data_IF_300740193945
#
_entry.id   IF_300740193945
#
_cell.length_a   1.000
_cell.length_b   1.000
_cell.length_c   1.000
_cell.angle_alpha   90.00
_cell.angle_beta   90.00
_cell.angle_gamma   90.00
#
_symmetry.space_group_name_H-M   'P 1'
#
loop_
_entity.id
_entity.type
_entity.pdbx_description
1 polymer ?
#
# COMPACT_ATOMS: atom_id res chain seq x y z
N UNK A 1 6.87 -30.29 49.77
CA UNK A 1 6.08 -30.36 49.72
C UNK A 1 6.64 -29.57 48.30
N UNK A 2 6.23 -30.23 46.44
CA UNK A 2 6.92 -29.58 45.69
C UNK A 2 5.73 -28.84 45.10
N UNK A 3 6.15 -27.08 45.04
CA UNK A 3 5.38 -26.72 44.09
C UNK A 3 5.86 -27.05 42.63
N UNK A 4 4.78 -27.67 42.00
CA UNK A 4 4.63 -27.48 40.60
C UNK A 4 4.86 -25.98 40.08
N UNK A 5 5.77 -25.37 39.71
CA UNK A 5 5.60 -24.51 38.53
C UNK A 5 4.95 -24.77 37.20
N UNK A 6 3.72 -24.40 37.44
CA UNK A 6 2.58 -24.39 35.92
C UNK A 6 3.15 -23.20 35.48
N UNK A 7 3.86 -23.72 33.83
CA UNK A 7 4.23 -22.36 33.25
C UNK A 7 3.06 -21.43 32.67
N UNK A 8 2.83 -20.35 33.16
CA UNK A 8 1.63 -19.73 31.76
C UNK A 8 1.35 -20.37 30.81
N UNK A 9 0.30 -20.60 30.61
CA UNK A 9 -0.29 -21.05 29.01
C UNK A 9 -0.39 -20.04 28.18
N UNK A 10 0.61 -20.17 27.78
CA UNK A 10 0.91 -19.39 25.97
C UNK A 10 0.51 -19.94 25.01
N UNK A 11 -0.98 -19.37 25.17
CA UNK A 11 -2.44 -19.51 23.94
C UNK A 11 -1.81 -19.68 22.74
N UNK A 12 -0.27 -19.77 22.20
CA UNK A 12 -0.86 -19.02 20.49
C UNK A 12 -1.76 -19.41 19.87
N UNK A 13 -3.00 -18.13 20.32
CA UNK A 13 -3.98 -18.54 19.07
C UNK A 13 -4.03 -18.53 17.78
N UNK A 14 -3.16 -19.31 17.00
CA UNK A 14 -3.53 -19.09 15.45
C UNK A 14 -4.36 -18.77 14.94
N UNK A 15 -5.92 -19.22 15.24
CA UNK A 15 -7.32 -18.91 15.11
C UNK A 15 -7.45 -17.25 14.89
N UNK A 16 -7.01 -16.63 15.88
CA UNK A 16 -7.02 -15.38 15.99
C UNK A 16 -6.29 -14.19 15.38
N UNK A 17 -5.07 -14.81 14.73
CA UNK A 17 -4.00 -14.19 13.43
C UNK A 17 -4.56 -14.54 12.35
N UNK A 18 -5.20 -15.55 11.60
CA UNK A 18 -5.68 -16.16 10.61
C UNK A 18 -6.91 -15.35 11.05
N UNK A 19 -8.19 -15.51 11.64
CA UNK A 19 -9.09 -14.47 11.22
C UNK A 19 -9.06 -12.97 11.06
N UNK A 20 -7.90 -12.44 11.98
CA UNK A 20 -7.35 -10.98 12.07
C UNK A 20 -7.04 -10.55 10.57
N UNK A 21 -5.60 -11.49 9.66
CA UNK A 21 -5.73 -11.32 8.57
C UNK A 21 -7.06 -11.73 7.15
N UNK A 22 -7.96 -12.57 7.90
CA UNK A 22 -8.89 -12.29 6.56
C UNK A 22 -10.22 -11.33 6.90
N UNK A 23 -10.10 -10.48 8.17
CA UNK A 23 -10.78 -9.59 8.14
C UNK A 23 -10.20 -8.34 7.59
N UNK A 24 -8.90 -8.40 6.99
CA UNK A 24 -8.06 -7.65 6.65
C UNK A 24 -8.47 -7.24 5.18
N UNK A 25 -8.64 -8.81 4.76
CA UNK A 25 -8.71 -8.90 3.47
C UNK A 25 -10.24 -8.25 3.07
N UNK A 26 -10.60 -9.53 3.51
CA UNK A 26 -12.37 -8.90 3.79
C UNK A 26 -12.68 -7.26 3.48
N UNK A 27 -12.29 -6.61 4.40
CA UNK A 27 -12.24 -5.30 4.45
C UNK A 27 -11.47 -4.06 3.45
N UNK A 28 -10.75 -5.02 2.81
CA UNK A 28 -10.15 -4.58 1.29
C UNK A 28 -10.63 -4.16 0.29
N UNK A 29 -11.43 -5.49 0.39
CA UNK A 29 -12.53 -5.71 -1.19
C UNK A 29 -13.45 -4.27 -1.75
N UNK A 30 -13.73 -3.67 -0.88
CA UNK A 30 -14.77 -2.73 -1.38
C UNK A 30 -14.04 -1.79 -2.10
N UNK A 31 -12.04 -1.25 -2.00
CA UNK A 31 -11.23 -0.62 -2.35
C UNK A 31 -10.76 -1.19 -3.55
N UNK A 32 -10.86 -2.63 -3.12
CA UNK A 32 -10.31 -3.36 -4.99
C UNK A 32 -11.33 -3.42 -6.04
N UNK A 33 -12.41 -3.59 -5.71
CA UNK A 33 -13.87 -3.66 -6.62
C UNK A 33 -13.90 -2.00 -7.18
N UNK A 34 -13.76 -1.25 -6.35
CA UNK A 34 -13.78 0.33 -6.60
C UNK A 34 -12.12 0.83 -7.56
N UNK A 35 -11.41 0.50 -7.46
CA UNK A 35 -10.09 0.62 -8.07
C UNK A 35 -9.89 -0.31 -9.61
N UNK A 36 -11.14 -1.25 -9.11
CA UNK A 36 -11.28 -2.60 -10.48
C UNK A 36 -12.01 -2.15 -11.75
N UNK A 37 -12.91 -1.00 -10.99
CA UNK A 37 -14.05 -0.30 -11.57
C UNK A 37 -13.49 0.79 -12.82
N UNK A 38 -12.54 1.52 -11.97
CA UNK A 38 -11.93 2.46 -12.53
C UNK A 38 -10.75 2.15 -13.37
N UNK A 39 -9.90 1.30 -12.89
CA UNK A 39 -8.59 0.51 -13.84
C UNK A 39 -8.78 -0.60 -14.81
N UNK A 40 -10.05 -1.13 -14.46
CA UNK A 40 -10.04 -2.16 -15.26
C UNK A 40 -9.44 -3.70 -14.93
N UNK A 41 -9.53 -4.43 -15.36
CA UNK A 41 -9.66 -6.27 -15.14
C UNK A 41 -7.94 -6.52 -14.13
N UNK A 42 -7.06 -5.86 -15.12
CA UNK A 42 -5.77 -5.64 -14.66
C UNK A 42 -5.52 -6.30 -13.34
N UNK A 43 -5.75 -5.47 -12.64
CA UNK A 43 -6.24 -5.43 -10.96
C UNK A 43 -6.55 -7.05 -10.62
N UNK A 44 -7.61 -7.39 -11.12
CA UNK A 44 -7.79 -8.79 -10.90
C UNK A 44 -6.73 -10.24 -11.33
N UNK A 45 -6.04 -9.81 -11.89
CA UNK A 45 -5.16 -10.88 -12.95
C UNK A 45 -4.09 -10.60 -11.70
N UNK A 46 -3.48 -9.12 -11.79
CA UNK A 46 -2.41 -8.95 -10.60
C UNK A 46 -2.24 -9.88 -9.15
N UNK A 47 -4.29 -9.80 -8.78
CA UNK A 47 -4.09 -10.01 -7.21
C UNK A 47 -4.00 -11.80 -7.47
N UNK A 48 -4.69 -12.34 -8.58
CA UNK A 48 -4.61 -13.85 -8.66
C UNK A 48 -2.98 -14.42 -8.80
N UNK A 49 -2.28 -13.47 -9.64
CA UNK A 49 -0.70 -13.51 -9.56
C UNK A 49 -0.03 -13.53 -8.66
N UNK A 50 -0.29 -12.10 -7.96
CA UNK A 50 0.15 -12.35 -6.64
C UNK A 50 -0.14 -13.80 -5.57
N UNK A 51 -1.35 -13.75 -5.46
CA UNK A 51 -1.89 -15.05 -4.21
C UNK A 51 -1.02 -16.39 -4.99
N UNK A 52 -0.99 -16.18 -6.06
CA UNK A 52 -0.22 -17.91 -6.30
C UNK A 52 0.68 -17.85 -5.81
N UNK A 53 1.61 -17.11 -6.59
CA UNK A 53 2.89 -16.43 -6.18
C UNK A 53 3.43 -16.50 -5.13
N UNK A 54 2.76 -15.73 -3.72
CA UNK A 54 2.83 -15.47 -2.53
C UNK A 54 2.95 -17.28 -1.84
N UNK A 55 1.78 -17.90 -2.33
CA UNK A 55 1.25 -18.66 -1.40
C UNK A 55 2.60 -20.08 -2.07
N UNK A 56 3.12 -20.03 -3.10
CA UNK A 56 3.73 -20.72 -3.43
C UNK A 56 4.97 -21.13 -3.40
N UNK A 57 5.65 -19.31 -3.23
CA UNK A 57 7.11 -18.78 -2.49
C UNK A 57 7.09 -19.34 -0.91
N UNK A 58 6.04 -19.52 -0.25
CA UNK A 58 6.29 -19.24 1.32
C UNK A 58 5.82 -20.64 1.16
N UNK A 59 5.04 -22.07 0.66
CA UNK A 59 5.45 -23.39 0.93
C UNK A 59 6.68 -24.06 0.21
N UNK A 60 7.50 -23.50 -0.89
CA UNK A 60 8.56 -23.74 -0.98
C UNK A 60 9.39 -23.78 -0.31
N UNK A 61 9.46 -22.55 0.44
CA UNK A 61 10.19 -21.98 1.75
C UNK A 61 10.23 -23.22 2.73
N UNK A 62 8.99 -22.96 3.52
CA UNK A 62 8.40 -24.33 4.46
C UNK A 62 8.92 -25.44 4.24
N UNK A 63 8.52 -26.00 3.05
CA UNK A 63 9.14 -27.34 2.51
C UNK A 63 10.87 -27.63 2.34
N UNK A 64 11.77 -26.32 2.37
CA UNK A 64 13.06 -26.29 2.19
C UNK A 64 13.14 -26.66 3.89
N UNK A 65 12.30 -26.03 4.50
CA UNK A 65 12.69 -25.74 5.78
C UNK A 65 12.32 -26.95 6.67
N UNK A 66 11.36 -27.85 6.53
CA UNK A 66 10.93 -28.94 7.11
C UNK A 66 10.20 -28.85 7.93
N UNK A 67 8.94 -27.65 7.99
CA UNK A 67 7.98 -27.21 8.48
C UNK A 67 6.68 -27.35 7.61
N UNK A 68 5.42 -27.53 8.10
CA UNK A 68 4.28 -27.97 8.42
C UNK A 68 3.80 -26.73 7.55
N UNK A 69 3.81 -27.07 6.00
CA UNK A 69 2.85 -26.06 4.84
C UNK A 69 1.44 -25.48 5.04
N UNK A 70 0.57 -26.78 5.50
CA UNK A 70 -0.96 -26.30 5.38
C UNK A 70 -1.27 -25.49 7.10
N UNK A 71 -0.48 -25.82 7.81
CA UNK A 71 -0.75 -25.22 9.16
C UNK A 71 -0.27 -23.92 9.12
N UNK A 72 1.12 -23.63 8.70
CA UNK A 72 1.68 -21.55 8.25
C UNK A 72 0.37 -21.18 7.07
N UNK A 73 -0.05 -21.77 5.85
CA UNK A 73 -0.51 -20.98 4.90
C UNK A 73 -1.57 -20.64 5.44
N UNK A 74 -2.49 -21.64 6.49
CA UNK A 74 -3.58 -21.36 6.95
C UNK A 74 -3.87 -19.67 8.21
N UNK A 75 -2.42 -19.27 8.10
CA UNK A 75 -2.60 -17.75 9.02
C UNK A 75 -3.07 -16.96 7.95
N UNK A 76 -3.55 -17.21 6.72
CA UNK A 76 -3.41 -16.24 5.61
C UNK A 76 -2.55 -14.72 5.56
N UNK A 77 -1.05 -14.99 6.32
CA UNK A 77 -0.52 -13.77 5.66
C UNK A 77 0.79 -13.91 4.42
N UNK A 78 0.31 -14.98 4.14
CA UNK A 78 1.04 -15.16 2.61
C UNK A 78 0.23 -14.52 1.57
N UNK A 79 -1.31 -14.72 1.71
CA UNK A 79 -2.23 -13.85 1.14
C UNK A 79 -2.30 -12.43 1.12
N UNK A 80 -2.31 -12.67 2.22
CA UNK A 80 -2.72 -10.59 2.76
C UNK A 80 -1.29 -9.87 1.82
N UNK A 81 0.23 -10.67 1.94
CA UNK A 81 1.47 -10.16 1.55
C UNK A 81 1.29 -9.53 -0.27
N UNK A 82 0.87 -10.91 -0.78
CA UNK A 82 0.12 -10.57 -2.05
C UNK A 82 -0.89 -9.99 -2.43
N UNK A 83 -1.98 -9.83 -1.65
CA UNK A 83 -2.93 -8.67 -1.66
C UNK A 83 -2.32 -7.28 -1.98
N UNK A 84 -1.99 -7.50 -1.11
CA UNK A 84 -1.56 -5.68 -0.45
C UNK A 84 -0.37 -5.26 -1.67
N UNK A 85 0.74 -5.84 -2.19
CA UNK A 85 1.22 -5.66 -3.14
C UNK A 85 0.50 -5.66 -4.40
N UNK A 86 0.11 -6.59 -4.66
CA UNK A 86 -0.88 -6.30 -6.15
C UNK A 86 -1.83 -5.16 -6.25
N UNK A 87 -2.56 -4.50 -5.00
CA UNK A 87 -3.31 -3.32 -5.30
C UNK A 87 -2.24 -2.33 -5.06
N UNK A 88 -1.05 -2.31 -5.06
CA UNK A 88 -0.68 -1.56 -4.67
C UNK A 88 0.31 -0.79 -6.15
N UNK A 89 0.51 -2.19 -7.32
CA UNK A 89 1.30 -2.16 -8.36
C UNK A 89 0.50 -1.32 -9.33
N UNK A 90 0.86 -0.68 -10.60
CA UNK A 90 0.15 -0.49 -12.04
C UNK A 90 -1.00 -1.86 -11.81
N UNK A 91 -2.16 -1.49 -12.53
CA UNK A 91 -2.99 -3.40 -12.88
C UNK A 91 -2.58 -3.52 -14.82
N UNK A 92 -1.79 -3.11 -14.87
CA UNK A 92 -1.21 -3.39 -16.13
C UNK A 92 0.27 -3.73 -16.16
N UNK A 93 0.88 -3.84 -14.97
CA UNK A 93 2.20 -4.23 -15.23
C UNK A 93 2.34 -5.62 -15.90
N UNK A 94 3.60 -5.63 -16.20
CA UNK A 94 3.68 -7.06 -16.86
C UNK A 94 3.70 -8.42 -15.75
N UNK A 95 3.45 -9.23 -15.92
CA UNK A 95 3.14 -10.38 -14.89
C UNK A 95 4.20 -10.89 -14.28
N UNK A 96 5.65 -10.86 -14.74
CA UNK A 96 6.86 -11.40 -14.23
C UNK A 96 7.49 -9.96 -12.88
N UNK A 97 6.59 -8.99 -13.42
CA UNK A 97 6.90 -8.03 -11.88
C UNK A 97 6.33 -8.22 -10.88
N UNK A 98 4.84 -8.76 -10.77
CA UNK A 98 4.02 -9.04 -9.59
C UNK A 98 5.11 -10.11 -8.82
N UNK A 99 5.20 -11.15 -9.91
CA UNK A 99 5.92 -12.50 -9.44
C UNK A 99 7.08 -12.15 -8.75
N UNK A 100 8.07 -11.03 -9.31
CA UNK A 100 9.29 -10.98 -8.86
C UNK A 100 9.01 -10.41 -7.54
N UNK A 101 8.36 -8.98 -7.57
CA UNK A 101 7.96 -8.35 -6.11
C UNK A 101 7.48 -9.33 -4.96
N UNK A 102 6.30 -9.95 -5.13
CA UNK A 102 5.66 -10.89 -4.05
C UNK A 102 6.79 -11.95 -3.51
N UNK A 103 7.68 -12.85 -4.78
CA UNK A 103 8.88 -13.35 -4.25
C UNK A 103 9.97 -13.36 -3.35
N UNK A 104 10.13 -12.00 -3.84
CA UNK A 104 11.19 -10.92 -2.99
C UNK A 104 10.61 -10.63 -1.62
N UNK A 105 9.16 -10.45 -1.39
CA UNK A 105 8.57 -10.04 -0.37
C UNK A 105 8.26 -11.02 0.64
N UNK A 106 7.89 -12.28 0.08
CA UNK A 106 7.84 -13.57 0.88
C UNK A 106 9.09 -13.93 1.41
N UNK A 107 9.80 -14.49 0.56
CA UNK A 107 10.94 -14.71 1.32
C UNK A 107 12.33 -14.06 1.30
N UNK A 108 12.57 -13.37 0.81
CA UNK A 108 13.79 -12.05 1.46
C UNK A 108 13.30 -11.38 2.77
N UNK A 109 11.71 -10.91 2.79
CA UNK A 109 11.24 -9.68 3.36
C UNK A 109 10.48 -10.29 4.50
N UNK A 110 10.28 -11.69 4.48
CA UNK A 110 9.59 -12.15 5.48
C UNK A 110 10.11 -13.46 5.79
N UNK A 111 10.35 -14.81 5.01
CA UNK A 111 10.76 -15.72 5.63
C UNK A 111 12.08 -15.89 6.07
N UNK A 112 13.09 -15.19 4.96
CA UNK A 112 14.48 -15.14 5.54
C UNK A 112 14.96 -14.98 7.48
N UNK A 113 13.49 -13.78 7.84
CA UNK A 113 13.85 -13.21 9.12
C UNK A 113 13.08 -14.04 10.14
N UNK A 114 12.29 -15.30 9.51
CA UNK A 114 11.90 -16.81 10.18
C UNK A 114 10.40 -16.84 10.15
N UNK A 115 9.99 -15.71 9.16
CA UNK A 115 8.13 -16.04 9.16
C UNK A 115 7.44 -14.73 9.83
N UNK A 116 6.09 -15.21 9.74
CA UNK A 116 5.60 -13.94 10.33
C UNK A 116 5.67 -13.86 11.80
N UNK A 117 5.41 -12.69 12.19
CA UNK A 117 6.26 -11.93 13.30
C UNK A 117 7.89 -12.04 13.65
N UNK A 118 8.40 -12.31 12.83
CA UNK A 118 9.86 -11.89 12.90
C UNK A 118 10.44 -10.95 11.71
N UNK A 119 9.80 -10.69 11.09
CA UNK A 119 10.06 -9.25 10.04
C UNK A 119 10.13 -8.12 10.52
N UNK A 120 11.19 -7.30 10.27
CA UNK A 120 11.42 -6.02 11.05
C UNK A 120 10.67 -5.35 9.72
N UNK A 121 9.95 -5.33 8.79
CA UNK A 121 9.72 -4.38 7.62
C UNK A 121 8.48 -5.20 7.16
N UNK A 122 7.49 -4.42 6.67
CA UNK A 122 5.81 -4.98 6.30
C UNK A 122 6.44 -5.52 4.77
N UNK A 123 6.21 -6.68 4.69
CA UNK A 123 6.85 -7.15 3.55
C UNK A 123 6.18 -6.70 2.47
N UNK A 124 4.95 -6.87 1.73
CA UNK A 124 4.16 -6.02 0.92
C UNK A 124 5.68 -4.82 0.17
N UNK A 125 5.46 -4.09 1.56
CA UNK A 125 6.41 -3.00 0.82
C UNK A 125 7.44 -2.98 0.38
N UNK A 126 8.41 -3.74 1.01
CA UNK A 126 9.99 -4.04 0.55
C UNK A 126 9.77 -4.48 -0.89
N UNK A 127 8.67 -6.13 -1.30
CA UNK A 127 8.31 -5.89 -2.55
C UNK A 127 8.00 -4.84 -3.50
N UNK A 128 7.27 -4.29 -2.91
CA UNK A 128 6.76 -2.58 -3.84
C UNK A 128 7.96 -1.95 -4.11
N UNK A 129 8.83 -1.72 -2.92
CA UNK A 129 9.71 -0.62 -3.18
C UNK A 129 11.06 -0.84 -4.02
N UNK A 130 11.23 -2.41 -3.74
CA UNK A 130 12.20 -3.28 -4.89
C UNK A 130 11.69 -2.94 -6.09
N UNK A 131 10.08 -3.16 -6.63
CA UNK A 131 10.10 -2.85 -7.84
C UNK A 131 9.95 -1.60 -8.09
N UNK A 132 10.00 -0.43 -7.63
CA UNK A 132 10.20 1.19 -7.94
C UNK A 132 11.35 1.48 -8.15
N UNK A 133 12.34 0.57 -7.31
CA UNK A 133 13.69 1.02 -7.49
C UNK A 133 14.15 0.52 -8.75
N UNK A 134 13.75 -0.72 -9.74
CA UNK A 134 14.59 -1.74 -10.18
C UNK A 134 13.79 -1.56 -11.36
N UNK A 135 12.38 -0.86 -11.82
CA UNK A 135 11.73 -1.02 -12.99
C UNK A 135 10.62 0.49 -12.56
N UNK A 136 11.47 1.50 -12.12
CA UNK A 136 10.73 3.09 -12.15
C UNK A 136 9.61 3.10 -13.08
N UNK A 137 9.73 2.75 -14.50
CA UNK A 137 9.17 3.30 -15.61
C UNK A 137 7.46 2.22 -15.12
N UNK A 138 7.77 1.20 -15.03
CA UNK A 138 6.46 0.04 -15.40
C UNK A 138 5.76 1.03 -13.93
N UNK A 139 6.39 0.63 -13.37
CA UNK A 139 5.34 1.09 -11.45
C UNK A 139 5.20 2.52 -11.50
N UNK A 140 5.39 3.53 -12.18
CA UNK A 140 4.82 4.87 -12.50
C UNK A 140 3.89 3.85 -14.01
N UNK A 141 3.65 3.73 -14.69
CA UNK A 141 2.84 3.28 -15.56
C UNK A 141 1.43 2.76 -15.44
N UNK A 142 0.31 3.78 -14.51
CA UNK A 142 -0.50 3.74 -14.38
C UNK A 142 -1.90 3.94 -15.57
N UNK A 143 -2.91 3.40 -15.95
CA UNK A 143 -3.76 3.97 -16.78
C UNK A 143 -4.27 4.98 -16.30
N UNK A 144 -5.16 5.94 -17.41
CA UNK A 144 -6.55 6.95 -16.88
C UNK A 144 -7.28 6.39 -16.54
N UNK A 145 -7.90 6.69 -15.64
CA UNK A 145 -8.98 6.07 -14.87
C UNK A 145 -10.50 5.97 -16.15
N UNK A 146 -11.59 5.03 -15.36
CA UNK A 146 -12.77 4.68 -16.36
C UNK A 146 -13.39 6.55 -16.69
N UNK A 147 -13.71 6.95 -17.88
CA UNK A 147 -14.59 8.26 -17.58
C UNK A 147 -13.34 9.25 -18.53
N UNK A 148 -12.00 9.38 -18.26
CA UNK A 148 -10.96 10.41 -18.89
C UNK A 148 -10.01 9.38 -20.43
N UNK A 149 -10.02 7.84 -19.77
CA UNK A 149 -9.56 6.92 -21.04
C UNK A 149 -9.76 7.00 -21.78
N UNK A 150 -8.97 7.09 -23.36
CA UNK A 150 -9.43 6.59 -24.35
C UNK A 150 -9.55 5.64 -24.79
N UNK A 151 -9.02 4.52 -24.31
CA UNK A 151 -9.93 2.93 -24.78
C UNK A 151 -9.59 2.45 -23.74
N UNK A 152 -10.17 1.82 -23.10
CA UNK A 152 -10.55 0.73 -21.98
C UNK A 152 -10.73 -0.24 -21.98
N UNK A 153 -9.27 -1.46 -22.29
CA UNK A 153 -8.99 -2.66 -22.05
C UNK A 153 -10.28 -3.74 -21.51
N UNK A 154 -10.67 -4.43 -22.30
CA UNK A 154 -11.53 -5.51 -22.20
C UNK A 154 -10.62 -6.93 -21.44
N UNK A 155 -11.15 -7.63 -20.92
CA UNK A 155 -10.91 -8.59 -20.03
C UNK A 155 -10.03 -9.34 -20.58
N UNK A 156 -9.80 -9.12 -22.36
CA UNK A 156 -9.02 -10.59 -23.21
C UNK A 156 -7.93 -9.20 -23.25
N UNK A 157 -7.97 -7.70 -23.55
CA UNK A 157 -6.87 -7.31 -23.47
C UNK A 157 -5.87 -6.80 -22.28
N UNK A 158 -6.78 -7.00 -21.18
CA UNK A 158 -6.10 -6.93 -20.00
C UNK A 158 -5.27 -8.34 -20.09
N UNK A 159 -5.58 -9.28 -20.40
CA UNK A 159 -4.41 -10.49 -20.07
C UNK A 159 -3.60 -10.74 -21.40
N UNK A 160 -4.01 -10.36 -22.44
CA UNK A 160 -2.82 -9.93 -23.33
C UNK A 160 -1.92 -8.99 -23.06
N UNK A 161 -2.10 -7.91 -22.57
CA UNK A 161 -1.34 -6.40 -21.98
C UNK A 161 -0.42 -7.41 -20.86
N UNK A 162 -0.86 -7.79 -19.73
CA UNK A 162 0.13 -8.59 -18.76
C UNK A 162 0.73 -9.43 -19.79
N UNK A 163 0.34 -10.18 -20.26
CA UNK A 163 1.62 -11.19 -20.16
C UNK A 163 2.12 -11.00 -21.68
N UNK A 164 1.89 -10.07 -22.94
CA UNK A 164 2.64 -10.05 -23.71
C UNK A 164 3.19 -8.51 -24.36
N UNK A 165 2.54 -7.66 -24.07
CA UNK A 165 2.88 -6.42 -23.88
C UNK A 165 2.06 -5.18 -24.74
N UNK A 166 1.07 -6.20 -25.43
CA UNK A 166 0.05 -5.42 -26.31
C UNK A 166 -1.61 -5.75 -26.18
N UNK A 167 -2.50 -5.20 -26.64
CA UNK A 167 -3.90 -5.68 -26.98
C UNK A 167 -4.09 -6.76 -27.76
N UNK A 168 -5.63 -7.34 -27.65
CA UNK A 168 -5.77 -7.91 -29.25
C UNK A 168 -5.86 -7.05 -30.30
N UNK A 169 -5.77 -5.63 -29.96
CA UNK A 169 -5.47 -4.91 -31.82
C UNK A 169 -4.41 -4.56 -32.12
N UNK A 170 -3.43 -4.88 -31.14
CA UNK A 170 -1.35 -4.58 -31.43
C UNK A 170 -1.45 -3.12 -30.65
N UNK A 171 -2.31 -2.48 -29.92
CA UNK A 171 -1.86 -1.10 -29.29
C UNK A 171 -1.17 -1.91 -28.01
N UNK A 172 0.32 -0.58 -28.04
CA UNK A 172 1.02 -1.26 -26.29
C UNK A 172 0.34 -0.61 -25.75
N UNK A 173 1.20 -0.10 -24.58
CA UNK A 173 1.25 0.37 -23.27
C UNK A 173 1.06 2.14 -23.36
N UNK A 174 1.59 2.51 -24.45
CA UNK A 174 1.58 4.14 -24.60
C UNK A 174 0.45 4.61 -25.26
N UNK A 175 -0.09 3.46 -26.09
CA UNK A 175 -1.29 3.78 -26.45
C UNK A 175 -2.35 4.15 -25.72
N UNK A 176 -2.69 2.94 -24.90
CA UNK A 176 -3.64 2.79 -23.51
C UNK A 176 -3.29 3.83 -22.57
N UNK A 177 -2.27 5.23 -22.29
CA UNK A 177 -2.21 5.35 -21.35
C UNK A 177 -2.36 7.61 -22.29
N UNK A 178 -2.72 7.31 -23.55
CA UNK A 178 -3.35 8.47 -23.59
C UNK A 178 -5.07 8.87 -22.98
N UNK A 179 -4.96 9.53 -22.33
CA UNK A 179 -6.83 10.20 -22.28
C UNK A 179 -7.06 10.82 -23.56
N UNK A 180 -8.32 11.13 -23.68
CA UNK A 180 -9.06 11.60 -24.32
C UNK A 180 -9.05 12.51 -25.43
N UNK A 181 -8.20 13.26 -24.37
CA UNK A 181 -7.32 14.47 -24.86
C UNK A 181 -5.94 14.74 -25.85
N UNK A 182 -5.90 13.13 -26.27
CA UNK A 182 -4.57 12.44 -26.57
C UNK A 182 -3.50 12.97 -25.57
N UNK A 183 -3.55 13.19 -24.39
CA UNK A 183 -2.57 13.53 -22.89
C UNK A 183 -2.07 12.54 -22.25
N UNK A 184 -0.59 11.79 -22.31
CA UNK A 184 -0.59 10.82 -21.43
C UNK A 184 -1.12 11.82 -19.69
N UNK A 185 -1.73 10.78 -19.31
CA UNK A 185 -2.30 10.96 -17.98
C UNK A 185 -1.78 10.03 -17.02
N UNK A 186 -0.77 9.98 -16.02
CA UNK A 186 -0.73 9.64 -14.94
C UNK A 186 -1.42 9.61 -14.12
N UNK A 187 -1.07 9.34 -12.29
CA UNK A 187 -1.77 9.15 -11.28
C UNK A 187 -1.74 10.63 -11.04
N UNK A 188 -2.58 11.54 -10.14
CA UNK A 188 -2.92 12.83 -10.02
C UNK A 188 -1.16 13.62 -9.54
N UNK A 189 -1.34 13.11 -8.43
CA UNK A 189 0.36 13.28 -8.09
C UNK A 189 1.44 13.01 -8.51
N UNK A 190 1.51 12.22 -10.00
CA UNK A 190 2.98 11.98 -10.49
C UNK A 190 2.25 13.12 -11.43
N UNK A 191 1.45 13.48 -12.14
CA UNK A 191 1.25 14.41 -13.58
C UNK A 191 1.27 15.82 -12.76
N UNK A 192 1.05 16.08 -11.57
CA UNK A 192 1.23 17.43 -10.40
C UNK A 192 2.55 17.54 -10.27
N UNK A 193 3.53 16.68 -9.87
CA UNK A 193 4.65 17.19 -10.12
C UNK A 193 5.43 16.89 -11.47
N UNK A 194 5.32 15.78 -12.15
CA UNK A 194 6.19 16.36 -13.01
C UNK A 194 5.91 17.40 -13.86
N UNK A 195 4.71 17.94 -14.02
CA UNK A 195 4.06 19.10 -14.21
C UNK A 195 4.90 20.22 -13.93
N UNK A 196 4.80 20.17 -12.81
CA UNK A 196 5.39 21.65 -11.89
C UNK A 196 6.83 21.43 -12.22
N UNK A 197 7.63 19.88 -12.42
CA UNK A 197 9.12 20.15 -12.95
C UNK A 197 9.25 20.65 -14.30
N UNK A 198 8.42 20.53 -15.34
CA UNK A 198 8.12 20.71 -16.75
C UNK A 198 8.09 23.05 -16.66
N UNK A 199 7.94 23.31 -15.35
CA UNK A 199 7.67 25.00 -15.62
C UNK A 199 6.63 25.00 -15.94
N UNK A 200 5.25 24.14 -15.63
CA UNK A 200 4.11 24.72 -16.03
C UNK A 200 3.42 25.29 -14.37
N UNK A 201 2.68 26.24 -14.62
CA UNK A 201 2.21 26.86 -13.74
C UNK A 201 1.10 26.30 -13.09
N UNK A 202 0.75 26.08 -11.79
CA UNK A 202 0.00 25.35 -11.02
C UNK A 202 -1.51 25.53 -11.88
N UNK A 203 -1.65 26.36 -11.91
CA UNK A 203 -3.46 26.88 -12.48
C UNK A 203 -3.81 26.03 -13.86
N UNK A 204 -2.25 25.90 -14.87
CA UNK A 204 -2.36 25.39 -15.83
C UNK A 204 -2.33 23.81 -15.61
N UNK A 205 -1.61 23.30 -14.85
CA UNK A 205 -1.58 21.82 -14.30
C UNK A 205 -3.15 21.21 -13.77
N UNK A 206 -3.93 22.42 -13.13
CA UNK A 206 -5.34 21.71 -12.07
C UNK A 206 -6.00 21.93 -13.79
N UNK A 207 -6.01 22.67 -14.25
CA UNK A 207 -7.36 22.27 -15.12
C UNK A 207 -7.18 20.88 -15.85
N UNK A 208 -6.04 20.40 -16.08
CA UNK A 208 -6.25 19.01 -16.64
C UNK A 208 -7.34 17.96 -16.28
N UNK A 209 -7.81 17.15 -17.07
CA UNK A 209 -9.42 16.56 -16.41
C UNK A 209 -8.67 15.63 -15.47
N UNK A 210 -7.73 15.24 -15.18
CA UNK A 210 -7.40 14.26 -13.94
C UNK A 210 -8.09 14.75 -12.25
N UNK A 211 -7.56 16.57 -12.72
CA UNK A 211 -8.24 17.04 -11.43
C UNK A 211 -9.64 17.29 -11.50
N UNK A 212 -10.59 17.55 -12.46
CA UNK A 212 -11.55 17.70 -12.15
C UNK A 212 -12.75 16.60 -11.53
N UNK A 213 -12.53 16.15 -10.79
CA UNK A 213 -13.07 15.18 -9.37
C UNK A 213 -13.91 16.02 -8.63
N UNK A 214 -14.81 15.45 -7.86
CA UNK A 214 -15.93 15.78 -7.16
C UNK A 214 -14.98 16.57 -5.47
N UNK A 215 -14.10 15.85 -5.20
CA UNK A 215 -12.91 15.93 -3.69
C UNK A 215 -11.93 15.62 -4.07
N UNK A 216 -11.21 15.37 -5.63
CA UNK A 216 -9.96 15.10 -5.53
C UNK A 216 -9.49 14.72 -7.19
N UNK A 217 -8.53 14.12 -7.38
CA UNK A 217 -8.25 13.47 -8.83
C UNK A 217 -9.51 11.85 -9.03
N UNK A 218 -10.15 12.09 -10.18
CA UNK A 218 -10.87 11.24 -10.95
C UNK A 218 -10.54 9.43 -10.29
N UNK A 219 -11.07 8.83 -9.69
CA UNK A 219 -11.07 7.47 -10.04
C UNK A 219 -10.18 7.62 -8.65
N UNK A 220 -9.58 8.34 -8.34
CA UNK A 220 -8.62 7.77 -7.27
C UNK A 220 -9.00 8.32 -5.86
N UNK A 221 -10.14 9.68 -5.89
CA UNK A 221 -10.95 10.13 -4.71
C UNK A 221 -11.50 8.96 -4.34
N UNK A 222 -12.53 8.05 -5.19
CA UNK A 222 -13.32 6.83 -4.75
C UNK A 222 -12.72 5.75 -4.56
N UNK A 223 -11.40 5.50 -4.51
CA UNK A 223 -10.23 3.98 -4.63
C UNK A 223 -10.16 4.66 -2.71
N UNK A 224 -10.21 5.56 -2.77
CA UNK A 224 -9.34 5.86 -1.07
C UNK A 224 -10.60 6.20 -0.20
N UNK A 225 -11.76 6.89 -0.84
CA UNK A 225 -13.08 6.87 0.25
C UNK A 225 -13.52 5.06 0.02
N UNK A 226 -13.80 4.17 -0.39
CA UNK A 226 -13.70 2.66 -0.39
C UNK A 226 -12.69 2.27 0.23
N UNK A 227 -11.55 2.39 0.19
CA UNK A 227 -10.43 1.90 1.48
C UNK A 227 -10.88 2.95 2.94
N UNK A 228 -11.11 3.90 2.50
CA UNK A 228 -11.32 4.46 4.30
C UNK A 228 -13.00 3.92 5.05
N UNK A 229 -13.67 3.33 3.78
CA UNK A 229 -14.98 2.54 4.46
C UNK A 229 -14.18 1.07 5.09
N UNK A 230 -13.33 0.66 4.24
CA UNK A 230 -12.61 -0.35 4.75
C UNK A 230 -11.94 -0.39 5.99
N UNK A 231 -11.79 0.46 5.78
CA UNK A 231 -10.67 1.02 7.15
C UNK A 231 -11.67 1.26 8.53
N UNK A 232 -12.85 1.93 8.04
CA UNK A 232 -13.69 2.39 9.02
C UNK A 232 -14.48 0.67 9.67
N UNK A 233 -14.48 -0.14 8.72
CA UNK A 233 -14.77 -1.37 9.47
C UNK A 233 -13.78 -2.28 9.92
N UNK A 234 -12.90 -2.16 9.87
CA UNK A 234 -11.89 -2.94 10.64
C UNK A 234 -11.38 -2.26 12.32
N UNK A 235 -11.52 -0.50 12.07
CA UNK A 235 -12.35 -0.18 13.36
C UNK A 235 -13.08 -0.01 14.25
N UNK A 236 -14.39 -0.93 13.65
CA UNK A 236 -15.41 -1.02 14.54
C UNK A 236 -15.35 -2.70 14.22
N UNK A 237 -14.31 -3.27 13.96
CA UNK A 237 -14.36 -4.97 14.51
C UNK A 237 -13.01 -5.15 15.65
N UNK A 238 -12.58 -3.87 15.83
CA UNK A 238 -11.44 -4.10 16.77
C UNK A 238 -10.30 -4.35 16.29
N UNK A 239 -9.81 -4.86 14.52
CA UNK A 239 -8.98 -5.87 14.40
C UNK A 239 -7.76 -4.42 14.27
N UNK A 240 -8.04 -3.02 14.34
CA UNK A 240 -6.81 -2.58 14.41
C UNK A 240 -7.45 -1.41 15.84
N UNK A 241 -6.24 -0.54 15.64
CA UNK A 241 -6.52 0.68 16.55
C UNK A 241 -6.47 2.15 16.15
N UNK A 242 -7.00 3.24 16.61
CA UNK A 242 -7.35 4.25 15.71
C UNK A 242 -6.14 4.92 15.81
N UNK A 243 -5.26 5.11 16.54
CA UNK A 243 -3.96 5.78 17.05
C UNK A 243 -3.26 5.74 15.75
N UNK A 244 -2.80 5.01 15.03
CA UNK A 244 -2.00 4.75 13.82
C UNK A 244 -2.75 5.76 13.01
N UNK A 245 -4.19 4.90 12.44
CA UNK A 245 -4.64 5.64 11.06
C UNK A 245 -4.90 7.28 11.71
N UNK A 246 -5.46 7.78 12.67
CA UNK A 246 -5.80 9.32 13.00
C UNK A 246 -4.58 9.85 13.19
N UNK A 247 -3.23 9.22 13.63
CA UNK A 247 -2.23 10.52 13.64
C UNK A 247 -1.72 10.56 12.27
N UNK A 248 -1.51 9.38 11.68
CA UNK A 248 -0.96 9.55 9.99
C UNK A 248 -1.71 10.44 9.21
N UNK A 249 -3.29 10.07 8.97
CA UNK A 249 -3.56 11.23 8.22
C UNK A 249 -3.61 13.02 8.87
N UNK A 250 -3.85 13.24 10.49
CA UNK A 250 -3.69 14.61 11.09
C UNK A 250 -2.59 15.10 10.28
N UNK A 251 -1.49 14.13 10.70
CA UNK A 251 0.27 14.99 10.57
C UNK A 251 -0.15 15.00 8.96
N UNK A 252 -0.40 14.32 8.06
CA UNK A 252 -0.47 14.25 6.34
C UNK A 252 -1.04 15.90 5.78
N UNK A 253 -2.16 15.61 6.75
CA UNK A 253 -3.18 17.02 6.80
C UNK A 253 -2.52 17.84 7.13
N UNK A 254 -1.63 18.12 8.32
CA UNK A 254 -1.08 19.77 8.94
C UNK A 254 -0.19 19.86 7.94
N UNK A 255 1.08 18.99 8.02
CA UNK A 255 2.41 19.03 7.18
C UNK A 255 1.81 19.78 5.64
N UNK A 256 0.27 19.21 5.27
CA UNK A 256 0.31 19.61 3.37
C UNK A 256 -0.14 21.07 3.71
N UNK A 257 -0.94 21.28 4.86
CA UNK A 257 -1.57 22.60 4.63
C UNK A 257 -0.92 23.60 4.91
N UNK A 258 0.19 23.70 5.95
CA UNK A 258 1.23 24.44 6.19
C UNK A 258 1.89 24.76 4.94
N UNK A 259 2.27 23.12 3.92
CA UNK A 259 2.94 23.87 2.99
C UNK A 259 2.66 24.48 1.40
N UNK A 260 1.15 24.25 1.78
CA UNK A 260 0.26 24.72 0.70
C UNK A 260 -0.01 26.07 1.53
N UNK A 261 -0.03 26.70 2.62
CA UNK A 261 -0.21 28.08 3.03
C UNK A 261 1.26 28.57 2.18
N UNK A 262 1.88 28.32 3.04
CA UNK A 262 3.40 28.40 2.63
C UNK A 262 3.70 28.85 1.00
N UNK A 263 3.73 28.00 0.31
CA UNK A 263 4.05 27.65 -1.13
C UNK A 263 2.59 27.10 -2.05
N UNK A 264 1.46 28.04 -1.90
CA UNK A 264 0.67 27.48 -2.92
C UNK A 264 0.76 27.60 -4.03
N UNK A 265 2.01 27.88 -4.71
CA UNK A 265 2.42 27.58 -6.31
C UNK A 265 3.24 26.21 -6.59
N UNK A 266 3.69 25.09 -5.34
CA UNK A 266 4.22 24.47 -5.75
C UNK A 266 4.04 23.13 -5.24
N UNK A 267 3.07 23.20 -3.89
CA UNK A 267 2.62 22.11 -3.33
C UNK A 267 1.58 22.10 -3.58
N UNK A 268 1.10 20.85 -3.31
CA UNK A 268 -0.39 19.96 -3.57
C UNK A 268 -1.26 20.34 -2.72
N UNK A 269 -2.34 20.34 -2.93
CA UNK A 269 -3.70 20.69 -1.69
C UNK A 269 -3.63 19.73 -0.78
N UNK A 270 -3.94 19.87 0.59
CA UNK A 270 -4.24 19.01 1.44
C UNK A 270 -5.27 18.01 1.61
N UNK A 271 -6.54 18.49 0.05
CA UNK A 271 -7.49 17.43 -0.51
C UNK A 271 -7.24 16.07 -0.93
N UNK A 272 -5.61 16.43 -2.01
CA UNK A 272 -5.24 15.79 -3.24
C UNK A 272 -4.29 15.11 -2.08
N UNK A 273 -3.42 15.43 -1.09
CA UNK A 273 -2.79 14.34 -0.83
C UNK A 273 -3.39 13.52 0.47
N UNK A 274 -4.51 14.00 1.08
CA UNK A 274 -5.33 12.78 1.60
C UNK A 274 -5.96 11.49 0.35
N UNK A 275 -6.60 12.07 -0.23
CA UNK A 275 -7.48 11.45 -1.59
C UNK A 275 -6.94 10.98 -2.58
N UNK A 276 -5.63 11.50 -2.90
CA UNK A 276 -4.53 10.53 -3.76
C UNK A 276 -3.59 9.45 -3.33
N UNK A 277 -3.30 8.37 -4.46
CA UNK A 277 -2.18 7.43 -3.79
C UNK A 277 -2.52 7.07 -3.20
N UNK A 278 -1.90 6.42 -2.43
CA UNK A 278 -2.05 4.92 -1.34
C UNK A 278 -2.84 5.55 0.10
N UNK A 279 -3.09 6.99 0.22
CA UNK A 279 -3.20 7.35 1.61
C UNK A 279 -3.81 6.17 2.58
N UNK A 280 -5.74 6.22 1.93
CA UNK A 280 -6.15 5.30 2.58
C UNK A 280 -5.68 4.05 2.67
N UNK A 281 -5.70 3.44 1.81
CA UNK A 281 -4.61 1.82 1.94
C UNK A 281 -3.27 2.16 3.05
N UNK A 282 -2.92 3.28 3.09
CA UNK A 282 -1.52 2.63 3.80
C UNK A 282 -1.72 3.07 5.39
N UNK A 283 -2.61 4.06 5.68
CA UNK A 283 -3.24 4.67 7.00
C UNK A 283 -4.19 3.34 7.05
N UNK A 284 -4.59 2.52 7.06
CA UNK A 284 -6.06 1.42 7.61
C UNK A 284 -5.18 0.16 7.50
N UNK A 285 -4.36 -0.48 6.25
CA UNK A 285 -3.90 -1.69 6.11
C UNK A 285 -2.82 -1.57 5.92
N UNK A 286 -1.86 -0.86 5.73
CA UNK A 286 -0.43 -0.80 5.76
C UNK A 286 0.38 -0.34 7.07
N UNK A 287 0.08 0.55 7.36
CA UNK A 287 0.78 1.04 8.80
C UNK A 287 0.09 0.09 9.92
N UNK A 288 -1.16 0.10 9.85
CA UNK A 288 -1.47 -0.79 10.90
C UNK A 288 -1.05 -2.41 10.88
N UNK A 289 -0.14 -2.59 10.36
CA UNK A 289 0.39 -4.12 10.39
C UNK A 289 1.14 -4.19 11.91
N UNK A 290 0.36 -5.60 12.10
CA UNK A 290 0.61 -5.72 14.34
C UNK A 290 1.83 -5.89 14.17
N UNK A 291 2.73 -6.81 13.27
CA UNK A 291 4.34 -7.37 13.14
C UNK A 291 5.17 -6.10 13.13
N UNK A 292 4.70 -5.03 12.43
CA UNK A 292 5.68 -4.16 11.66
C UNK A 292 5.98 -2.68 12.49
N UNK A 293 4.69 -2.52 13.48
CA UNK A 293 4.08 -1.62 14.20
C UNK A 293 4.28 -1.16 15.75
N UNK A 294 4.47 0.30 16.05
CA UNK A 294 5.01 0.56 17.31
C UNK A 294 3.65 -0.43 18.33
N UNK A 295 3.74 -0.75 19.36
CA UNK A 295 3.24 -1.85 20.03
C UNK A 295 2.24 -1.12 21.21
N UNK A 296 2.78 0.44 21.93
CA UNK A 296 2.46 1.40 22.87
C UNK A 296 1.43 2.16 22.36
N UNK A 297 0.48 2.57 23.15
CA UNK A 297 -0.35 3.09 22.07
C UNK A 297 0.12 5.06 22.18
N UNK A 298 1.22 5.56 22.80
CA UNK A 298 2.14 6.15 22.83
C UNK A 298 2.90 6.54 21.44
N UNK A 299 3.62 5.68 21.39
CA UNK A 299 4.26 4.90 20.57
C UNK A 299 3.46 4.92 19.18
N UNK A 300 2.43 4.54 18.69
CA UNK A 300 1.18 4.43 17.61
C UNK A 300 0.79 5.53 17.43
N UNK A 301 1.00 6.54 17.94
CA UNK A 301 0.65 8.13 18.12
C UNK A 301 1.83 8.48 17.10
N UNK A 302 3.51 8.14 18.05
CA UNK A 302 4.32 8.58 17.46
C UNK A 302 4.62 8.41 15.46
N UNK A 303 4.55 7.05 15.51
CA UNK A 303 4.92 6.23 14.79
C UNK A 303 3.73 6.53 13.48
N UNK A 304 2.52 7.09 13.80
CA UNK A 304 1.94 7.21 12.27
C UNK A 304 1.62 8.92 12.21
N UNK A 305 2.18 9.66 13.08
CA UNK A 305 2.30 11.12 12.73
C UNK A 305 3.77 10.72 12.25
N UNK A 306 4.99 10.37 12.70
CA UNK A 306 6.23 10.13 11.69
C UNK A 306 5.45 9.65 10.38
N UNK A 307 5.49 8.74 10.25
CA UNK A 307 4.41 8.30 8.86
C UNK A 307 3.96 9.52 7.79
N UNK A 308 2.97 10.32 8.41
CA UNK A 308 2.66 11.11 7.40
C UNK A 308 3.36 12.11 7.48
N UNK A 309 4.41 12.59 8.13
CA UNK A 309 5.16 13.43 8.09
C UNK A 309 6.63 13.44 6.71
N UNK A 310 6.66 11.82 7.21
CA UNK A 310 7.73 11.17 5.79
C UNK A 310 6.81 11.14 4.57
N UNK A 311 5.67 10.60 4.24
CA UNK A 311 4.76 11.03 3.22
C UNK A 311 4.72 12.20 2.70
N UNK A 312 4.49 12.87 3.22
CA UNK A 312 4.42 14.25 2.82
C UNK A 312 5.41 15.06 2.28
N UNK A 313 6.87 14.59 2.98
CA UNK A 313 8.14 14.83 2.88
C UNK A 313 8.32 14.61 1.07
N UNK A 314 8.84 12.91 1.31
CA UNK A 314 8.46 12.12 -0.10
C UNK A 314 7.96 12.63 -1.04
N UNK A 315 6.21 13.30 -0.77
CA UNK A 315 5.69 13.60 -2.42
C UNK A 315 5.85 14.98 -2.59
N UNK A 316 6.01 15.75 -1.97
CA UNK A 316 6.48 17.59 -1.47
C UNK A 316 7.82 17.02 -2.27
N UNK A 317 9.07 17.06 -1.95
CA UNK A 317 10.48 16.88 -2.32
C UNK A 317 10.73 15.89 -2.94
N UNK A 318 10.59 14.66 -2.89
CA UNK A 318 11.37 13.30 -3.04
C UNK A 318 11.11 13.16 -4.81
N UNK A 319 11.91 12.34 -4.99
CA UNK A 319 11.83 12.17 -6.88
C UNK A 319 10.61 10.98 -7.10
N UNK A 320 10.02 10.18 -6.00
CA UNK A 320 8.82 9.47 -5.93
C UNK A 320 7.48 9.95 -6.35
N UNK A 321 6.47 9.75 -7.06
CA UNK A 321 5.47 9.76 -7.49
C UNK A 321 4.40 9.77 -6.08
N UNK A 322 4.40 8.90 -5.39
CA UNK A 322 3.62 8.38 -3.89
C UNK A 322 4.89 7.85 -2.82
N UNK A 323 5.06 8.34 -1.79
CA UNK A 323 5.84 8.43 -0.63
C UNK A 323 5.53 7.06 0.44
N UNK A 324 4.32 6.50 0.10
CA UNK A 324 3.43 5.74 1.65
C UNK A 324 4.45 4.40 1.52
N UNK A 325 4.86 3.72 0.50
CA UNK A 325 5.85 2.84 1.01
C UNK A 325 7.07 2.91 1.68
N UNK A 326 7.92 4.05 1.40
CA UNK A 326 8.84 4.20 1.87
C UNK A 326 8.90 4.95 2.88
N UNK A 327 8.00 5.62 3.23
CA UNK A 327 7.67 6.24 4.56
C UNK A 327 7.16 4.83 5.70
N UNK A 328 6.76 4.02 5.22
CA UNK A 328 6.49 3.05 5.88
C UNK A 328 7.36 1.90 6.25
N UNK A 329 8.63 2.18 4.99
CA UNK A 329 9.80 1.02 5.61
C UNK A 329 10.74 2.16 6.50
N UNK A 330 10.55 3.53 6.49
CA UNK A 330 11.56 4.25 7.14
C UNK A 330 10.72 4.47 8.27
N UNK A 331 9.88 4.34 8.74
CA UNK A 331 9.04 4.43 10.26
C UNK A 331 9.48 2.80 10.40
N UNK A 332 9.34 1.67 10.18
CA UNK A 332 9.17 0.83 10.86
C UNK A 332 10.74 0.40 11.19
N UNK A 333 11.85 1.16 10.97
CA UNK A 333 13.01 1.23 11.25
C UNK A 333 12.76 2.10 12.78
N UNK A 334 12.09 2.85 13.08
CA UNK A 334 11.95 3.78 14.21
C UNK A 334 11.32 3.19 15.14
N UNK A 335 10.77 1.89 14.92
CA UNK A 335 10.05 1.47 15.76
C UNK A 335 10.73 0.42 16.97
N UNK A 336 11.78 0.04 16.97
CA UNK A 336 12.32 -0.17 18.18
C UNK A 336 12.88 1.06 19.23
N UNK A 337 13.02 2.30 18.64
CA UNK A 337 13.13 3.16 19.11
C UNK A 337 12.12 3.95 20.03
N UNK A 338 11.14 4.04 19.24
CA UNK A 338 9.64 4.16 19.39
C UNK A 338 9.22 3.85 20.85
N UNK A 339 9.15 2.45 20.75
CA UNK A 339 8.69 1.14 21.76
C UNK A 339 9.63 1.67 23.21
N UNK A 340 11.14 1.41 22.69
CA UNK A 340 11.80 1.62 23.87
C UNK A 340 11.46 3.25 24.88
N UNK A 341 11.28 4.00 24.68
CA UNK A 341 10.92 5.14 24.55
C UNK A 341 9.85 5.54 25.69
N UNK A 342 8.61 4.69 24.43
CA UNK A 342 7.11 4.77 25.22
C UNK A 342 6.87 3.41 26.02
N UNK A 343 8.05 2.52 26.58
CA UNK A 343 7.41 1.76 27.42
C UNK A 343 6.66 2.23 28.30
N UNK A 344 5.41 1.32 28.48
CA UNK A 344 4.89 1.79 30.45
C UNK A 344 5.65 1.64 31.70
N UNK A 345 5.98 2.47 32.54
CA UNK A 345 6.67 2.26 33.77
C UNK A 345 6.44 1.06 34.24
N UNK A 346 7.12 0.09 35.07
CA UNK A 346 6.59 -0.84 35.39
C UNK A 346 7.16 -0.99 36.64
N UNK A 347 6.34 -0.78 37.74
CA UNK A 347 6.59 -0.68 39.44
C UNK A 347 8.25 -1.38 39.89
N UNK A 348 8.46 -0.38 40.47
CA UNK A 348 9.58 -0.92 41.07
C UNK A 348 11.13 0.02 40.26
N UNK A 349 11.22 0.26 39.15
CA UNK A 349 11.83 1.37 38.49
C UNK A 349 11.83 2.85 37.97
N UNK A 350 12.66 3.92 38.89
CA UNK A 350 12.53 5.11 38.71
C UNK A 350 13.30 5.09 37.22
#
# INVERSE_FOLDING_TARGET
>A
MVFKIASSPYTHNHRQTSRIMMLVIVAALPGILVQSWFFGWGTFIQLTLAIVAACLAEALVLRLRRQNIARTLADNSALLTGLLLAISIPPFAPWWMVVLGTVFAVIIAKQLYGGLGQNPFNPAMIGYVVLLISFPVQMTSWLPPHGIAAVTPGFMDALQVIFTGHTTAGQDMNALKLGIDGISQATPLDTFKTSLHAGQPVETVLNAAIYHGALAGIGWQWVNVAYLVGGLFLLWQKAIRWHIPVSFLVSLAFCSTLGWLLHPESVASPQMHLLSGATMLGAFFILTDPVTASTTNRGRLIFGALAGLLVWLIRSFGGYPDGVAFAVLLANITVPLIDYYTRPRVYGHR
#
